data_IF_949489574891
#
_entry.id   IF_949489574891
#
_cell.length_a   1.000
_cell.length_b   1.000
_cell.length_c   1.000
_cell.angle_alpha   90.00
_cell.angle_beta   90.00
_cell.angle_gamma   90.00
#
_symmetry.space_group_name_H-M   'P 1'
#
loop_
_entity.id
_entity.type
_entity.pdbx_description
1 polymer ?
#
# COMPACT_ATOMS: atom_id res chain seq x y z
N UNK A 1 -19.59 2.52 -15.02
CA UNK A 1 -18.56 3.94 -14.23
C UNK A 1 -19.21 5.25 -15.28
N UNK A 2 -18.86 6.18 -14.73
CA UNK A 2 -19.54 7.38 -15.40
C UNK A 2 -18.41 7.90 -16.40
N UNK A 3 -18.83 8.67 -17.63
CA UNK A 3 -17.37 9.06 -18.71
C UNK A 3 -16.74 10.03 -18.02
N UNK A 4 -15.28 9.60 -18.28
CA UNK A 4 -14.05 9.84 -17.72
C UNK A 4 -13.21 10.27 -19.00
N UNK A 5 -11.88 11.27 -18.87
CA UNK A 5 -10.77 11.34 -19.60
C UNK A 5 -9.60 10.59 -18.95
N UNK A 6 -8.74 10.30 -19.57
CA UNK A 6 -7.78 9.33 -18.91
C UNK A 6 -6.48 10.25 -19.69
N UNK A 7 -5.58 10.60 -18.44
CA UNK A 7 -4.35 10.94 -18.51
C UNK A 7 -2.94 10.60 -18.48
N UNK A 8 -2.52 10.53 -19.50
CA UNK A 8 -1.42 9.67 -20.32
C UNK A 8 -1.92 8.79 -21.45
N UNK A 9 -1.65 8.53 -22.77
CA UNK A 9 -1.65 8.06 -23.99
C UNK A 9 -0.71 7.09 -23.89
N UNK A 10 -0.49 6.09 -22.90
CA UNK A 10 0.60 5.07 -22.51
C UNK A 10 -0.36 3.43 -22.41
N UNK A 11 0.84 2.42 -22.42
CA UNK A 11 0.38 1.54 -22.40
C UNK A 11 -0.58 0.88 -21.23
N UNK A 12 -0.68 1.90 -20.44
CA UNK A 12 -1.70 1.41 -19.29
C UNK A 12 -3.17 1.84 -19.25
N UNK A 13 -3.01 3.33 -20.41
CA UNK A 13 -3.92 3.75 -20.74
C UNK A 13 -4.75 2.52 -21.64
N UNK A 14 -3.68 1.77 -22.65
CA UNK A 14 -4.70 0.70 -23.42
C UNK A 14 -5.28 -0.70 -23.09
N UNK A 15 -4.70 -0.74 -21.67
CA UNK A 15 -5.00 -1.90 -20.89
C UNK A 15 -6.48 -1.49 -19.92
N UNK A 16 -6.90 -0.03 -19.31
CA UNK A 16 -7.97 0.78 -19.23
C UNK A 16 -8.93 0.59 -20.24
N UNK A 17 -8.30 1.35 -21.21
CA UNK A 17 -9.65 1.43 -22.32
C UNK A 17 -10.31 -0.07 -22.85
N UNK A 18 -9.54 -1.16 -22.65
CA UNK A 18 -9.82 -2.85 -23.23
C UNK A 18 -10.85 -3.28 -21.66
N UNK A 19 -11.10 -2.69 -20.80
CA UNK A 19 -12.10 -2.66 -19.71
C UNK A 19 -13.30 -2.05 -19.86
N UNK A 20 -12.91 -0.36 -19.51
CA UNK A 20 -13.60 0.46 -20.13
C UNK A 20 -13.69 1.59 -21.06
N UNK A 21 -14.11 0.95 -22.28
CA UNK A 21 -14.38 1.33 -23.48
C UNK A 21 -15.38 2.12 -24.01
N UNK A 22 -16.72 2.16 -23.49
CA UNK A 22 -17.25 2.82 -23.77
C UNK A 22 -17.85 3.97 -23.29
N UNK A 23 -17.01 4.25 -21.40
CA UNK A 23 -16.53 5.28 -20.29
C UNK A 23 -15.93 6.25 -21.21
N UNK A 24 -14.69 5.57 -21.59
CA UNK A 24 -13.59 7.01 -22.42
C UNK A 24 -13.56 8.02 -23.38
N UNK A 25 -13.89 9.17 -23.40
CA UNK A 25 -14.37 10.03 -24.29
C UNK A 25 -13.12 10.71 -24.75
N UNK A 26 -12.12 11.07 -23.73
CA UNK A 26 -10.50 11.77 -24.40
C UNK A 26 -9.39 10.80 -23.51
N UNK A 27 -8.80 11.26 -23.85
CA UNK A 27 -6.94 11.34 -23.29
C UNK A 27 -6.45 12.15 -23.48
N UNK A 28 -5.83 12.67 -22.32
CA UNK A 28 -4.84 14.08 -22.19
C UNK A 28 -3.40 13.39 -22.60
N UNK A 29 -2.28 14.28 -23.14
CA UNK A 29 -0.55 13.27 -23.17
C UNK A 29 -0.20 15.45 -22.88
N UNK A 30 1.01 14.94 -22.19
CA UNK A 30 1.99 15.75 -22.36
C UNK A 30 2.47 16.07 -23.24
N UNK A 31 2.64 15.16 -24.11
CA UNK A 31 3.68 14.89 -25.47
C UNK A 31 2.75 15.85 -26.51
N UNK A 32 3.72 17.34 -27.00
CA UNK A 32 2.96 17.80 -27.93
C UNK A 32 2.55 17.11 -29.20
N UNK A 33 3.71 16.00 -29.57
CA UNK A 33 3.38 15.67 -30.84
C UNK A 33 2.34 14.46 -31.09
N UNK A 34 1.77 14.23 -29.82
CA UNK A 34 0.30 13.46 -30.33
C UNK A 34 -0.73 13.78 -29.88
N UNK A 35 -0.46 15.02 -29.66
CA UNK A 35 -2.06 15.95 -29.42
C UNK A 35 -2.83 16.07 -30.90
N UNK A 36 -3.92 15.98 -31.17
CA UNK A 36 -4.65 15.95 -32.39
C UNK A 36 -4.87 14.52 -33.05
N UNK A 37 -4.05 13.80 -32.17
CA UNK A 37 -4.55 12.41 -33.13
C UNK A 37 -5.52 11.47 -32.56
N UNK A 38 -5.76 10.68 -33.14
CA UNK A 38 -6.59 9.73 -32.05
C UNK A 38 -6.33 8.35 -32.17
N UNK A 39 -6.87 8.04 -31.24
CA UNK A 39 -6.07 6.61 -30.66
C UNK A 39 -7.24 5.50 -30.50
N UNK A 40 -6.78 4.19 -30.77
CA UNK A 40 -8.59 3.41 -30.38
C UNK A 40 -9.93 3.65 -31.22
N UNK A 41 -8.99 3.90 -32.44
CA UNK A 41 -10.17 4.25 -33.57
C UNK A 41 -10.51 5.77 -33.93
N UNK A 42 -11.35 6.49 -32.59
CA UNK A 42 -12.46 7.41 -32.24
C UNK A 42 -11.82 8.24 -31.21
N UNK A 43 -10.99 7.81 -30.22
CA UNK A 43 -10.80 8.65 -28.84
C UNK A 43 -9.86 10.00 -29.56
N UNK A 44 -10.03 10.84 -29.01
CA UNK A 44 -8.92 11.92 -29.60
C UNK A 44 -7.94 11.92 -28.36
N UNK A 45 -6.47 12.98 -28.67
CA UNK A 45 -5.34 12.73 -27.76
C UNK A 45 -5.36 14.60 -27.54
N UNK A 46 -5.53 14.96 -26.68
CA UNK A 46 -5.98 16.03 -26.31
C UNK A 46 -5.15 17.05 -25.41
N UNK A 47 -4.81 18.13 -25.12
CA UNK A 47 -3.75 18.97 -24.61
C UNK A 47 -4.65 19.12 -23.28
N UNK A 48 -4.05 19.74 -21.81
CA UNK A 48 -4.70 19.85 -21.07
C UNK A 48 -5.70 21.19 -21.08
N UNK A 49 -5.04 22.16 -21.77
CA UNK A 49 -5.71 23.00 -21.86
C UNK A 49 -7.07 22.89 -23.07
N UNK A 50 -7.58 22.16 -23.72
CA UNK A 50 -9.02 21.33 -24.54
C UNK A 50 -9.02 20.76 -23.28
N UNK A 51 -8.84 20.14 -22.86
CA UNK A 51 -9.46 19.56 -21.64
C UNK A 51 -10.45 20.59 -20.76
N UNK A 52 -9.29 21.59 -20.18
CA UNK A 52 -10.10 22.73 -19.45
C UNK A 52 -11.32 23.21 -20.38
N UNK A 53 -11.39 24.00 -21.50
CA UNK A 53 -12.49 24.51 -22.44
C UNK A 53 -13.19 23.59 -22.66
N UNK A 54 -13.44 22.22 -23.38
CA UNK A 54 -14.50 21.36 -23.31
C UNK A 54 -15.04 19.92 -22.65
N UNK A 55 -13.98 19.90 -21.37
CA UNK A 55 -14.05 18.20 -20.71
C UNK A 55 -14.18 18.88 -19.35
N UNK A 56 -14.19 19.77 -18.95
CA UNK A 56 -13.99 20.09 -17.44
C UNK A 56 -14.79 19.71 -16.46
N UNK A 57 -16.15 19.17 -16.90
CA UNK A 57 -17.26 18.71 -16.35
C UNK A 57 -16.85 17.04 -16.20
N UNK A 58 -16.12 16.66 -16.71
CA UNK A 58 -15.60 15.18 -16.73
C UNK A 58 -14.55 14.84 -15.73
N UNK A 59 -14.46 13.97 -14.82
CA UNK A 59 -13.54 12.74 -14.19
C UNK A 59 -12.30 12.92 -14.76
N UNK A 60 -11.03 13.19 -14.59
CA UNK A 60 -9.64 12.81 -14.87
C UNK A 60 -9.54 11.35 -14.20
N UNK A 61 -9.17 10.06 -15.07
CA UNK A 61 -8.53 9.42 -14.54
C UNK A 61 -6.99 9.02 -15.05
N UNK A 62 -5.97 9.05 -13.74
CA UNK A 62 -4.29 9.30 -14.46
C UNK A 62 -4.26 7.72 -14.83
N UNK A 63 -3.93 7.54 -15.95
CA UNK A 63 -3.21 6.62 -16.85
C UNK A 63 -2.08 6.18 -16.54
N UNK A 64 -0.96 7.00 -15.83
CA UNK A 64 0.59 6.98 -16.14
C UNK A 64 1.68 6.29 -14.70
N UNK A 65 2.06 5.81 -14.87
CA UNK A 65 3.74 5.78 -13.71
C UNK A 65 3.72 6.99 -12.99
N UNK A 66 3.76 7.98 -13.79
CA UNK A 66 4.28 9.50 -13.31
C UNK A 66 2.75 9.64 -12.49
N UNK A 67 2.17 9.25 -11.80
CA UNK A 67 0.75 9.83 -11.19
C UNK A 67 1.25 10.89 -10.66
N UNK A 68 1.87 10.96 -9.37
CA UNK A 68 2.19 12.23 -8.33
C UNK A 68 2.60 13.40 -8.88
N UNK A 69 3.52 13.40 -10.07
CA UNK A 69 3.54 14.47 -11.17
C UNK A 69 2.57 14.85 -11.66
N UNK A 70 1.53 14.40 -12.35
CA UNK A 70 0.00 13.95 -12.63
C UNK A 70 -0.74 15.18 -11.71
N UNK A 71 -0.81 14.28 -10.79
CA UNK A 71 -1.52 15.11 -9.71
C UNK A 71 -1.17 16.24 -9.54
N UNK A 72 0.31 16.87 -9.45
CA UNK A 72 0.44 17.66 -8.70
C UNK A 72 0.32 19.18 -10.06
N UNK A 73 0.78 18.82 -11.61
CA UNK A 73 0.42 19.54 -12.53
C UNK A 73 -1.40 20.05 -12.63
N UNK A 74 -2.28 18.47 -12.09
CA UNK A 74 -3.56 18.94 -12.52
C UNK A 74 -3.84 19.64 -11.00
N UNK A 75 -3.00 19.47 -10.00
CA UNK A 75 -3.21 20.90 -8.74
C UNK A 75 -3.00 21.99 -8.89
N UNK A 76 -1.72 22.31 -9.25
CA UNK A 76 -1.67 23.73 -10.14
C UNK A 76 -2.31 24.14 -11.29
N UNK A 77 -3.12 23.66 -12.08
CA UNK A 77 -3.90 24.22 -12.81
C UNK A 77 -5.36 23.78 -12.66
N UNK A 78 -5.69 23.89 -10.98
CA UNK A 78 -6.70 23.84 -9.85
C UNK A 78 -7.84 23.22 -10.60
N UNK A 79 -7.48 21.74 -11.07
CA UNK A 79 -8.47 20.76 -11.51
C UNK A 79 -8.39 19.90 -10.52
N UNK A 80 -9.32 19.56 -9.60
CA UNK A 80 -9.40 18.61 -8.28
C UNK A 80 -10.53 17.61 -8.78
N UNK A 81 -11.10 17.15 -9.48
CA UNK A 81 -11.96 16.37 -9.93
C UNK A 81 -11.02 15.34 -10.94
N UNK A 82 -10.22 14.59 -10.13
CA UNK A 82 -9.15 13.31 -10.91
C UNK A 82 -9.13 12.27 -9.33
N UNK A 83 -8.84 11.18 -10.34
CA UNK A 83 -8.76 9.45 -9.43
C UNK A 83 -7.50 9.15 -10.20
N UNK A 84 -7.41 8.17 -9.33
CA UNK A 84 -5.89 7.02 -9.63
C UNK A 84 -6.33 5.57 -9.85
N UNK A 85 -6.92 4.90 -11.21
CA UNK A 85 -7.82 3.63 -10.93
C UNK A 85 -6.87 2.74 -9.73
N UNK A 86 -7.61 2.36 -9.36
CA UNK A 86 -6.63 1.19 -8.20
C UNK A 86 -6.42 0.35 -9.13
N UNK A 87 -6.38 -0.28 -9.89
CA UNK A 87 -5.68 -1.15 -11.24
C UNK A 87 -4.47 -0.90 -11.20
N UNK A 88 -4.25 0.48 -11.32
CA UNK A 88 -2.68 0.86 -11.40
C UNK A 88 -1.55 0.22 -10.25
N UNK A 89 -2.30 0.37 -8.94
CA UNK A 89 -1.94 0.36 -7.77
C UNK A 89 -1.96 -0.88 -7.04
N UNK A 90 -3.08 -2.09 -7.57
CA UNK A 90 -2.68 -3.21 -7.64
C UNK A 90 -2.28 -4.46 -8.66
N UNK A 91 -0.82 -4.92 -8.01
CA UNK A 91 -0.39 -6.16 -8.49
C UNK A 91 -0.62 -6.99 -7.90
N UNK A 92 -2.01 -7.71 -7.82
CA UNK A 92 -2.63 -8.31 -6.92
C UNK A 92 -3.45 -7.69 -5.72
N UNK A 93 -4.05 -8.54 -5.10
CA UNK A 93 -5.62 -7.96 -4.30
C UNK A 93 -4.88 -7.80 -3.08
N UNK A 94 -4.01 -6.59 -3.14
CA UNK A 94 -3.43 -6.25 -1.85
C UNK A 94 -4.26 -4.58 -1.33
N UNK A 95 -4.62 -4.59 -0.69
CA UNK A 95 -5.44 -3.40 -0.06
C UNK A 95 -4.17 -2.56 0.43
N UNK A 96 -3.40 -1.41 -0.34
CA UNK A 96 -2.58 -0.60 0.03
C UNK A 96 -3.00 0.45 0.81
N UNK A 97 -3.03 0.58 2.41
CA UNK A 97 -3.13 1.39 3.49
C UNK A 97 -3.13 2.82 2.72
N UNK A 98 -3.84 3.36 2.45
CA UNK A 98 -4.03 4.54 2.39
C UNK A 98 -4.32 5.73 3.43
N UNK A 99 -3.20 7.16 3.55
CA UNK A 99 -3.42 8.01 4.65
C UNK A 99 -3.16 7.67 6.16
N UNK A 100 -2.16 6.48 6.14
CA UNK A 100 -2.46 5.88 7.57
C UNK A 100 -0.87 6.48 8.02
N UNK A 101 -0.62 8.03 8.88
CA UNK A 101 0.30 8.37 8.93
C UNK A 101 1.48 6.88 10.50
N UNK A 102 2.72 7.12 9.98
CA UNK A 102 3.50 6.20 11.29
C UNK A 102 2.94 6.89 12.31
N UNK A 103 2.30 7.79 12.94
CA UNK A 103 1.85 8.07 13.91
C UNK A 103 0.01 7.55 14.49
N UNK A 104 -0.38 7.09 12.99
CA UNK A 104 -2.03 6.43 13.55
C UNK A 104 -2.11 5.07 13.06
N UNK A 105 -1.06 4.92 12.72
CA UNK A 105 -1.54 3.11 12.36
C UNK A 105 -1.49 2.45 13.48
N UNK A 106 -1.09 2.70 14.89
CA UNK A 106 -1.39 2.10 16.20
C UNK A 106 -2.77 2.03 16.85
N UNK A 107 -3.15 3.09 16.12
CA UNK A 107 -4.89 3.34 17.04
C UNK A 107 -5.72 2.87 15.63
N UNK A 108 -5.25 2.56 14.43
CA UNK A 108 -6.08 1.81 13.39
C UNK A 108 -6.11 0.62 13.48
N UNK A 109 -4.90 -0.28 13.93
CA UNK A 109 -5.02 -1.02 14.77
C UNK A 109 -5.68 -1.90 15.52
N UNK A 110 -5.67 -0.85 16.68
CA UNK A 110 -6.42 -0.93 18.00
C UNK A 110 -7.85 -1.01 17.71
N UNK A 111 -8.39 -0.36 16.27
CA UNK A 111 -9.85 -0.09 16.17
C UNK A 111 -10.11 -1.47 15.41
N UNK A 112 -9.68 -2.05 14.40
CA UNK A 112 -9.44 -3.14 13.55
C UNK A 112 -10.02 -4.42 14.81
N UNK A 113 -8.82 -4.73 14.87
CA UNK A 113 -8.82 -5.95 16.00
C UNK A 113 -8.52 -5.70 17.51
N UNK A 114 -9.03 -4.60 18.68
CA UNK A 114 -8.79 -4.89 19.86
C UNK A 114 -10.29 -5.33 20.45
N UNK A 115 -10.89 -6.76 20.24
CA UNK A 115 -12.02 -6.92 20.79
C UNK A 115 -11.97 -8.24 21.39
N UNK A 116 -12.61 -8.77 22.16
CA UNK A 116 -12.65 -9.98 22.66
C UNK A 116 -12.62 -11.05 21.95
N UNK A 117 -11.98 -11.89 21.68
CA UNK A 117 -12.01 -13.17 20.99
C UNK A 117 -11.14 -13.07 19.57
N UNK A 118 -10.42 -11.67 19.14
CA UNK A 118 -9.82 -12.34 18.46
C UNK A 118 -7.89 -11.95 19.05
N UNK A 119 -7.52 -12.87 18.03
CA UNK A 119 -6.01 -13.01 18.67
C UNK A 119 -5.28 -12.00 17.60
N UNK A 120 -4.31 -11.45 18.52
CA UNK A 120 -3.38 -10.77 17.84
C UNK A 120 -1.96 -10.76 18.19
N UNK A 121 -0.61 -11.21 17.14
CA UNK A 121 0.59 -11.43 16.74
C UNK A 121 1.23 -10.67 16.56
N UNK A 122 2.24 -9.70 17.50
CA UNK A 122 3.14 -9.01 17.11
C UNK A 122 4.48 -9.78 16.54
N UNK A 123 5.27 -8.99 15.62
CA UNK A 123 6.56 -9.96 15.28
C UNK A 123 7.84 -8.86 14.99
N UNK A 124 8.69 -9.16 16.08
CA UNK A 124 9.82 -7.99 16.71
C UNK A 124 9.09 -7.14 17.76
N UNK A 125 8.44 -7.67 18.63
CA UNK A 125 7.61 -7.66 20.21
C UNK A 125 8.62 -6.91 20.89
N UNK A 126 10.03 -7.05 20.95
CA UNK A 126 10.86 -6.80 22.14
C UNK A 126 11.12 -5.00 22.01
N UNK A 127 10.83 -4.63 22.86
CA UNK A 127 10.90 -3.21 23.66
C UNK A 127 12.34 -2.78 23.68
N UNK A 128 12.28 -2.03 22.43
CA UNK A 128 14.42 -1.60 22.27
C UNK A 128 14.19 0.02 22.49
N UNK A 129 12.98 0.90 21.99
CA UNK A 129 13.17 2.33 22.38
C UNK A 129 12.14 2.67 22.89
N UNK A 130 11.61 1.62 23.61
CA UNK A 130 10.33 2.35 25.08
C UNK A 130 8.84 2.13 24.43
N UNK A 131 8.54 1.85 23.46
CA UNK A 131 7.89 1.67 22.74
C UNK A 131 6.65 0.16 22.87
N UNK A 132 5.59 0.08 23.31
CA UNK A 132 5.02 -1.32 23.75
C UNK A 132 3.55 -1.40 23.16
N UNK A 133 3.60 -1.74 21.96
CA UNK A 133 2.14 -2.18 21.17
C UNK A 133 1.17 -2.97 21.95
N UNK A 134 1.46 -3.77 22.82
CA UNK A 134 0.39 -4.65 23.80
C UNK A 134 -0.41 -3.49 24.52
N UNK A 135 -0.19 -2.94 25.42
CA UNK A 135 -0.96 -2.03 25.72
C UNK A 135 -2.22 -1.40 25.08
N UNK A 136 -2.13 -1.26 23.48
CA UNK A 136 -3.11 -0.64 22.71
C UNK A 136 -4.24 -2.08 22.89
N UNK A 137 -3.96 -3.55 22.70
CA UNK A 137 -4.69 -4.55 22.60
C UNK A 137 -5.05 -5.07 24.31
N UNK A 138 -5.79 -4.61 24.30
CA UNK A 138 -6.74 -4.29 26.25
C UNK A 138 -7.31 -5.38 26.19
N UNK A 139 -8.13 -5.97 25.05
CA UNK A 139 -9.57 -7.02 24.71
C UNK A 139 -9.10 -8.07 24.41
N UNK A 140 -8.17 -8.14 23.26
CA UNK A 140 -7.36 -8.92 22.13
C UNK A 140 -6.72 -9.83 22.88
N UNK A 141 -6.86 -11.09 22.61
CA UNK A 141 -5.66 -12.23 22.64
C UNK A 141 -4.38 -11.92 21.82
N UNK A 142 -3.39 -10.87 22.77
CA UNK A 142 -2.36 -10.28 21.92
C UNK A 142 -1.05 -11.35 22.69
N UNK A 143 -0.32 -11.66 21.66
CA UNK A 143 1.19 -12.58 21.92
C UNK A 143 2.04 -11.38 21.08
N UNK A 144 2.99 -11.33 21.87
CA UNK A 144 4.47 -11.01 21.13
C UNK A 144 5.29 -11.85 21.18
N UNK A 145 6.04 -12.10 19.53
CA UNK A 145 7.07 -12.75 19.24
C UNK A 145 8.18 -12.22 18.94
N UNK A 146 9.49 -12.65 18.85
CA UNK A 146 10.84 -11.66 18.47
C UNK A 146 12.10 -12.68 18.43
N UNK A 147 12.86 -12.41 17.86
CA UNK A 147 14.30 -13.09 17.79
C UNK A 147 14.77 -13.28 19.20
N UNK A 148 14.71 -12.45 20.17
CA UNK A 148 15.58 -12.06 21.28
C UNK A 148 14.61 -12.25 22.30
N UNK A 149 14.75 -12.76 23.55
CA UNK A 149 14.17 -12.62 24.87
C UNK A 149 14.00 -11.19 24.92
N UNK A 150 13.37 -11.03 25.72
CA UNK A 150 12.65 -9.37 26.27
C UNK A 150 11.58 -8.83 26.99
N UNK A 151 11.43 -7.86 27.36
CA UNK A 151 10.06 -7.55 27.98
C UNK A 151 9.18 -7.23 26.31
N UNK A 152 7.67 -7.54 26.72
CA UNK A 152 6.76 -7.94 25.69
C UNK A 152 6.76 -8.82 24.36
N UNK A 153 7.88 -10.04 24.89
CA UNK A 153 7.89 -11.18 24.21
C UNK A 153 7.24 -12.52 24.77
N UNK A 154 6.55 -12.70 24.10
CA UNK A 154 5.70 -13.85 25.09
C UNK A 154 6.85 -15.63 24.31
N UNK A 155 7.03 -15.72 23.01
CA UNK A 155 7.80 -16.67 22.47
C UNK A 155 8.96 -15.67 21.37
N UNK A 156 10.18 -16.62 21.85
CA UNK A 156 10.98 -16.45 21.13
C UNK A 156 11.27 -17.51 20.08
N UNK A 157 11.99 -16.62 18.71
CA UNK A 157 12.01 -17.85 17.63
C UNK A 157 12.36 -17.14 16.41
N UNK A 158 12.47 -17.61 15.37
CA UNK A 158 13.14 -16.74 14.01
C UNK A 158 12.12 -16.92 13.30
N UNK A 159 11.61 -15.83 12.42
CA UNK A 159 10.44 -15.16 11.77
C UNK A 159 10.09 -15.55 10.26
N UNK A 160 11.87 -15.97 9.77
CA UNK A 160 11.79 -17.04 8.86
C UNK A 160 11.11 -18.71 9.11
N UNK A 161 10.45 -18.86 10.52
CA UNK A 161 9.91 -19.90 10.54
C UNK A 161 8.82 -19.64 11.60
N UNK A 162 8.33 -18.68 11.39
CA UNK A 162 7.15 -18.42 12.35
C UNK A 162 5.87 -19.61 12.45
N UNK A 163 5.64 -19.49 11.59
CA UNK A 163 4.54 -20.83 11.67
C UNK A 163 4.92 -21.96 12.59
N UNK A 164 6.00 -22.40 12.53
CA UNK A 164 6.21 -23.49 13.55
C UNK A 164 6.32 -23.31 15.22
N UNK A 165 6.03 -22.42 15.87
CA UNK A 165 6.18 -22.07 16.94
C UNK A 165 4.29 -21.61 17.19
N UNK A 166 3.45 -22.00 16.22
CA UNK A 166 2.10 -21.37 16.63
C UNK A 166 0.61 -22.55 16.01
N UNK A 167 0.30 -23.31 17.18
CA UNK A 167 -0.65 -23.70 16.79
C UNK A 167 -1.92 -23.47 15.81
N UNK A 168 -2.32 -22.28 15.94
CA UNK A 168 -3.34 -21.28 16.31
C UNK A 168 -3.50 -20.31 14.64
N UNK A 169 -4.44 -19.92 14.90
CA UNK A 169 -3.51 -18.31 13.32
C UNK A 169 -4.62 -17.36 13.69
N UNK A 170 -4.22 -16.45 13.29
CA UNK A 170 -4.36 -14.70 14.12
C UNK A 170 -5.32 -14.06 13.48
N UNK A 171 -6.17 -13.33 14.13
CA UNK A 171 -7.05 -11.81 13.18
C UNK A 171 -6.22 -10.82 12.60
N UNK A 172 -5.34 -10.43 13.37
CA UNK A 172 -3.94 -9.60 12.77
C UNK A 172 -3.02 -10.13 13.29
N UNK A 173 -1.95 -9.97 12.19
CA UNK A 173 -0.27 -10.12 12.21
C UNK A 173 0.45 -8.56 11.96
N UNK A 174 1.20 -8.05 12.94
CA UNK A 174 1.50 -6.52 12.26
C UNK A 174 3.55 -7.16 12.83
N UNK A 175 3.86 -5.42 12.02
CA UNK A 175 5.22 -5.66 12.44
C UNK A 175 6.00 -4.51 12.22
N UNK A 176 6.31 -3.98 13.05
CA UNK A 176 7.18 -2.56 13.17
C UNK A 176 8.39 -2.16 13.23
N UNK A 177 9.12 -1.81 11.92
CA UNK A 177 10.48 -1.51 12.23
C UNK A 177 11.29 -3.05 12.52
N UNK A 178 11.07 -4.15 11.75
CA UNK A 178 11.75 -5.37 11.59
C UNK A 178 11.72 -6.20 10.77
N UNK A 179 11.34 -5.69 9.16
CA UNK A 179 11.29 -5.89 8.03
C UNK A 179 12.99 -5.61 7.42
N UNK A 180 13.50 -4.72 7.88
CA UNK A 180 14.82 -4.46 7.70
C UNK A 180 15.71 -5.18 7.77
N UNK A 181 15.53 -5.91 9.45
CA UNK A 181 16.35 -6.77 9.85
C UNK A 181 16.24 -7.82 9.19
N UNK A 182 15.17 -8.54 8.64
CA UNK A 182 14.81 -9.97 7.81
C UNK A 182 16.00 -10.10 6.99
N UNK A 183 16.64 -10.81 6.65
CA UNK A 183 17.86 -11.87 6.11
C UNK A 183 17.13 -12.05 4.30
N UNK A 184 15.64 -12.29 5.25
CA UNK A 184 14.48 -13.26 4.20
C UNK A 184 13.11 -13.29 4.63
N UNK A 185 13.02 -11.46 4.02
CA UNK A 185 11.26 -11.02 4.57
C UNK A 185 10.15 -11.17 3.73
N UNK A 186 10.28 -11.89 1.90
CA UNK A 186 9.52 -12.88 1.67
C UNK A 186 9.11 -13.81 2.37
N UNK A 187 10.29 -14.73 3.06
CA UNK A 187 9.60 -15.80 4.01
C UNK A 187 9.00 -15.65 5.01
N UNK A 188 9.16 -14.71 6.15
CA UNK A 188 8.61 -14.14 6.63
C UNK A 188 7.43 -13.98 6.34
N UNK A 189 6.88 -13.10 5.24
CA UNK A 189 5.78 -12.74 5.24
C UNK A 189 4.97 -14.13 4.76
N UNK A 190 5.65 -15.18 4.05
CA UNK A 190 4.82 -16.47 3.75
C UNK A 190 3.89 -17.07 5.02
N UNK A 191 5.24 -17.03 5.70
CA UNK A 191 5.22 -17.63 7.55
C UNK A 191 4.17 -16.91 8.17
N UNK A 192 3.84 -15.33 7.97
CA UNK A 192 2.92 -14.76 8.38
C UNK A 192 1.61 -14.94 7.99
N UNK A 193 1.36 -15.39 6.64
CA UNK A 193 0.71 -15.65 5.81
C UNK A 193 -0.17 -17.35 6.14
N UNK A 194 0.61 -18.06 6.72
CA UNK A 194 0.29 -19.49 6.95
C UNK A 194 -0.45 -19.15 8.14
N UNK A 195 0.06 -18.56 9.31
CA UNK A 195 -0.71 -17.78 10.33
C UNK A 195 -2.06 -17.40 10.42
N UNK A 196 -2.29 -16.46 9.19
CA UNK A 196 -3.63 -15.72 8.80
C UNK A 196 -4.85 -16.39 9.02
N UNK A 197 -5.66 -16.28 9.82
CA UNK A 197 -7.28 -16.61 9.55
C UNK A 197 -7.55 -16.20 8.04
N UNK A 198 -8.75 -16.65 7.61
CA UNK A 198 -9.56 -15.77 6.15
C UNK A 198 -10.06 -14.81 6.86
N UNK A 199 -10.24 -13.81 6.24
CA UNK A 199 -10.22 -12.31 6.78
C UNK A 199 -9.40 -11.36 7.49
N UNK A 200 -8.74 -12.27 8.18
CA UNK A 200 -7.84 -11.59 8.52
C UNK A 200 -6.82 -10.68 8.03
N UNK A 201 -5.65 -10.03 9.15
CA UNK A 201 -5.30 -8.82 8.61
C UNK A 201 -3.83 -8.87 8.75
N UNK A 202 -3.16 -8.70 7.59
CA UNK A 202 -1.37 -8.49 7.64
C UNK A 202 -0.47 -6.55 7.93
N UNK A 203 -0.18 -6.33 8.75
CA UNK A 203 0.45 -4.87 8.95
C UNK A 203 1.62 -4.81 9.09
N UNK A 204 2.89 -4.35 7.78
CA UNK A 204 4.26 -4.30 8.20
C UNK A 204 4.63 -2.81 8.21
N UNK A 205 4.65 -2.14 8.84
CA UNK A 205 5.69 -0.59 8.89
C UNK A 205 7.45 -0.82 8.76
N UNK A 206 7.90 -0.48 7.98
CA UNK A 206 9.00 -0.83 8.07
C UNK A 206 10.09 0.52 7.03
N UNK A 207 11.07 1.03 7.35
CA UNK A 207 11.52 2.25 6.77
C UNK A 207 11.59 2.15 5.38
N UNK A 208 11.53 3.48 4.64
CA UNK A 208 11.45 3.74 3.41
C UNK A 208 13.48 4.15 3.13
N UNK A 209 13.49 5.24 4.19
CA UNK A 209 14.97 5.48 4.11
C UNK A 209 15.37 6.00 5.98
N UNK A 210 16.48 5.51 6.49
CA UNK A 210 16.94 5.53 7.53
C UNK A 210 18.21 5.38 7.74
N UNK A 211 19.03 5.68 8.73
CA UNK A 211 20.12 5.49 8.59
C UNK A 211 20.68 3.98 9.10
N UNK A 212 21.57 3.24 8.71
CA UNK A 212 21.96 1.93 8.84
C UNK A 212 22.01 2.21 10.30
N UNK A 213 21.65 1.38 10.93
CA UNK A 213 21.75 0.67 12.56
C UNK A 213 21.26 -1.15 12.88
N UNK A 214 21.82 -0.93 13.94
CA UNK A 214 21.80 -2.41 14.05
C UNK A 214 22.29 -3.60 13.69
N UNK A 215 23.73 -3.36 13.27
CA UNK A 215 24.35 -3.52 12.42
C UNK A 215 25.12 -4.94 12.87
N UNK A 216 25.10 -6.03 12.40
CA UNK A 216 25.04 -6.02 10.92
C UNK A 216 24.35 -6.60 10.19
N UNK A 217 22.94 -6.69 10.99
CA UNK A 217 21.34 -6.94 10.51
C UNK A 217 20.85 -6.10 9.64
N UNK A 218 21.11 -4.67 9.74
CA UNK A 218 20.34 -4.21 8.50
C UNK A 218 20.58 -4.38 7.23
N UNK A 219 19.66 -5.30 6.24
CA UNK A 219 19.49 -5.72 4.89
C UNK A 219 18.77 -4.41 4.30
N UNK A 220 17.90 -4.23 4.52
CA UNK A 220 16.82 -3.23 3.26
C UNK A 220 16.65 -2.42 4.03
N UNK A 221 16.23 -1.44 2.61
CA UNK A 221 15.55 0.02 3.26
C UNK A 221 14.16 -0.49 1.60
N UNK A 222 13.18 -0.29 2.22
CA UNK A 222 12.02 -0.51 1.69
C UNK A 222 11.51 0.71 0.84
N UNK A 223 11.34 0.72 -0.53
CA UNK A 223 10.42 1.82 -1.22
C UNK A 223 8.79 1.53 -1.27
N UNK A 224 8.07 2.74 -1.59
CA UNK A 224 7.11 2.80 -1.50
C UNK A 224 6.02 1.33 -1.87
N UNK A 225 6.39 0.88 -2.79
CA UNK A 225 6.15 -0.25 -4.07
C UNK A 225 6.74 -1.49 -3.99
N UNK A 226 7.62 -1.93 -2.55
CA UNK A 226 7.98 -3.34 -1.75
C UNK A 226 7.19 -3.93 -1.83
#
# INVERSE_FOLDING_TARGET
MEKCVLFGAGKIASKIHEKYKEEIVAVIDNDPSKIGLYIWDDIPIISLKDYKDDYSFLPIMITTVYCKNIEKQLRDNNITNFFIPDELWRSGNVEISQNISHSRWPLYLKQLCDYEGKDVLEVGSRVVTGTNFRSLFEKADYIGFDYYAGDNVDVVGDAHRLSHYFDKKFDLIFSSAVFEHLAMPWQASLEMIKLLKPGGYIFVETHYSFSSHERPWHFFQYSENA
#
